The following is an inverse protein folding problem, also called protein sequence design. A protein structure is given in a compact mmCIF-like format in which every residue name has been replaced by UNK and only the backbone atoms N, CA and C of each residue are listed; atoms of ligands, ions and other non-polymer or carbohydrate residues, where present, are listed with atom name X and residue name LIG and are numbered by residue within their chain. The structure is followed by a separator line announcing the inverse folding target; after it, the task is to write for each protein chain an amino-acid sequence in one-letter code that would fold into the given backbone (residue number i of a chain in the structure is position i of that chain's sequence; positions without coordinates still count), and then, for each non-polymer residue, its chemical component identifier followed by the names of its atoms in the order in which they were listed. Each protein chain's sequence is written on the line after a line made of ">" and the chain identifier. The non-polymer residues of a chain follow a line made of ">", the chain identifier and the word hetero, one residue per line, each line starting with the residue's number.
data_IF_854174772877
#
_entry.id   IF_854174772877
#
_cell.length_a   1.000
_cell.length_b   1.000
_cell.length_c   1.000
_cell.angle_alpha   90.00
_cell.angle_beta   90.00
_cell.angle_gamma   90.00
#
_symmetry.space_group_name_H-M   'P 1'
#
loop_
_entity.id
_entity.type
_entity.pdbx_description
1 polymer ?
#
# COMPACT_ATOMS: atom_id res chain seq x y z
N UNK A 1 4.39 26.64 6.87
CA UNK A 1 5.16 27.30 6.49
C UNK A 1 6.33 27.92 7.66
N UNK A 2 7.87 26.34 7.18
CA UNK A 2 8.56 27.14 7.79
C UNK A 2 9.45 28.23 7.59
N UNK A 3 9.86 29.06 8.68
CA UNK A 3 10.34 30.17 8.78
C UNK A 3 11.99 30.08 7.54
N UNK A 4 12.37 30.83 7.26
CA UNK A 4 13.66 30.43 6.11
C UNK A 4 14.70 30.05 7.33
N UNK A 5 14.58 30.97 8.59
CA UNK A 5 15.20 30.51 9.78
C UNK A 5 15.33 29.43 9.92
N UNK A 6 14.38 28.58 10.22
CA UNK A 6 14.04 27.29 10.56
C UNK A 6 14.68 26.13 10.15
N UNK A 7 14.24 26.81 8.49
CA UNK A 7 15.50 25.75 7.73
C UNK A 7 16.78 25.57 7.55
N UNK A 8 17.44 26.75 7.80
CA UNK A 8 18.70 27.13 7.93
C UNK A 8 19.32 26.81 9.23
N UNK A 9 18.66 26.79 11.36
CA UNK A 9 18.52 26.20 11.75
C UNK A 9 18.77 24.53 11.88
N UNK A 10 18.03 24.06 10.73
CA UNK A 10 18.18 22.50 10.97
C UNK A 10 19.29 22.34 9.59
N UNK A 11 19.75 22.59 9.21
CA UNK A 11 20.85 22.61 8.00
C UNK A 11 21.93 22.20 9.13
N UNK A 12 22.17 23.82 9.62
CA UNK A 12 23.45 23.80 10.56
C UNK A 12 23.87 22.77 11.47
N UNK A 13 22.55 22.15 11.69
CA UNK A 13 22.33 20.67 12.77
C UNK A 13 22.63 19.70 12.41
N UNK A 14 22.74 19.35 10.36
CA UNK A 14 22.53 18.09 10.02
C UNK A 14 21.37 17.76 10.53
N UNK A 15 20.30 18.24 10.40
CA UNK A 15 18.59 17.78 10.61
C UNK A 15 18.01 17.35 9.62
N UNK A 16 17.93 17.01 8.12
CA UNK A 16 17.72 16.41 7.14
C UNK A 16 16.26 16.53 7.55
N UNK A 17 14.89 16.87 7.45
CA UNK A 17 13.84 16.79 7.03
C UNK A 17 13.69 15.44 6.40
N UNK A 18 13.20 14.36 7.27
CA UNK A 18 12.87 13.23 6.21
C UNK A 18 11.71 13.15 5.06
N UNK A 19 11.59 12.78 4.19
CA UNK A 19 10.99 13.39 3.08
C UNK A 19 9.24 13.27 3.41
N UNK A 20 9.01 11.75 4.60
CA UNK A 20 7.41 11.53 5.60
C UNK A 20 6.90 13.05 5.85
N UNK A 21 8.31 13.96 6.84
CA UNK A 21 7.63 14.94 7.37
C UNK A 21 7.65 15.96 6.22
N UNK A 22 7.93 16.51 5.24
CA UNK A 22 7.47 17.39 4.27
C UNK A 22 6.34 17.06 3.73
N UNK A 23 5.83 15.68 3.43
CA UNK A 23 4.61 15.50 3.03
C UNK A 23 3.38 14.96 3.77
N UNK A 24 3.38 15.18 5.37
CA UNK A 24 2.78 15.46 6.36
C UNK A 24 2.27 16.88 6.41
N UNK A 25 3.66 17.90 5.78
CA UNK A 25 3.19 19.18 6.09
C UNK A 25 2.42 19.66 4.86
N UNK A 26 2.77 19.09 3.66
CA UNK A 26 1.92 19.58 2.57
C UNK A 26 0.55 19.07 2.30
N UNK A 27 -0.28 18.13 3.42
CA UNK A 27 -1.15 17.47 3.54
C UNK A 27 -2.24 18.35 5.17
N UNK A 28 -1.24 19.30 5.34
CA UNK A 28 -1.95 20.12 6.62
C UNK A 28 -2.24 21.57 6.06
N UNK A 29 -1.61 21.81 5.15
CA UNK A 29 -2.31 23.22 4.22
C UNK A 29 -3.44 22.86 3.63
N UNK A 30 -4.40 22.33 3.70
CA UNK A 30 -5.96 22.08 3.50
C UNK A 30 -6.00 21.34 2.16
N UNK A 31 -5.14 20.88 1.45
CA UNK A 31 -5.32 19.57 0.28
C UNK A 31 -6.05 18.56 1.06
N UNK A 32 -6.90 18.70 0.52
CA UNK A 32 -8.00 17.27 0.88
C UNK A 32 -7.40 15.76 0.64
N UNK A 33 -7.06 15.15 1.54
CA UNK A 33 -5.81 13.45 1.89
C UNK A 33 -7.28 12.78 0.71
N UNK A 34 -5.91 12.20 -0.13
CA UNK A 34 -6.81 11.23 -1.23
C UNK A 34 -7.69 10.42 -0.66
N UNK A 35 -9.00 10.41 -2.18
CA UNK A 35 -9.71 10.29 -1.40
C UNK A 35 -9.45 8.42 -0.73
N UNK A 36 -9.89 7.53 0.24
CA UNK A 36 -9.69 6.40 0.48
C UNK A 36 -8.38 6.25 1.48
N UNK A 37 -7.89 7.40 1.55
CA UNK A 37 -6.31 7.16 2.42
C UNK A 37 -6.87 6.97 3.74
N UNK A 38 -8.25 7.41 4.67
CA UNK A 38 -7.98 7.26 5.91
C UNK A 38 -9.19 6.38 6.45
N UNK A 39 -8.90 5.08 5.15
CA UNK A 39 -10.40 4.32 5.09
C UNK A 39 -9.21 2.58 5.03
N UNK A 40 -10.03 1.71 5.65
CA UNK A 40 -9.55 0.17 5.26
C UNK A 40 -10.78 -0.68 5.33
N UNK A 41 -11.00 -1.58 3.70
CA UNK A 41 -12.20 -2.92 3.62
C UNK A 41 -12.22 -3.93 3.73
N UNK A 42 -12.78 -4.66 4.23
CA UNK A 42 -12.60 -5.73 4.13
C UNK A 42 -14.22 -6.14 3.70
N UNK A 43 -13.78 -7.52 3.07
CA UNK A 43 -14.28 -7.78 1.08
C UNK A 43 -14.65 -9.25 1.44
N UNK A 44 -15.71 -9.69 1.12
CA UNK A 44 -16.67 -11.04 1.18
C UNK A 44 -15.83 -11.72 2.20
N UNK A 45 -15.88 -13.12 1.56
CA UNK A 45 -15.45 -14.47 2.82
C UNK A 45 -16.73 -14.84 2.94
N UNK A 46 -16.47 -15.92 3.77
CA UNK A 46 -17.64 -17.18 4.34
C UNK A 46 -17.79 -16.42 5.47
N UNK A 47 -19.44 -17.18 6.23
CA UNK A 47 -19.50 -17.48 7.47
C UNK A 47 -18.90 -18.39 7.51
N UNK A 48 -18.92 -19.78 7.08
CA UNK A 48 -18.51 -21.30 7.58
C UNK A 48 -17.38 -21.98 6.69
N UNK A 49 -16.96 -22.84 7.13
CA UNK A 49 -15.45 -23.89 6.92
C UNK A 49 -16.68 -25.10 6.16
N UNK A 50 -16.34 -25.42 5.24
CA UNK A 50 -17.26 -26.75 4.79
C UNK A 50 -18.05 -27.58 5.86
N UNK A 51 -18.74 -28.25 5.15
CA UNK A 51 -18.91 -28.37 3.69
C UNK A 51 -20.32 -27.38 3.25
N UNK A 52 -20.78 -26.52 4.36
CA UNK A 52 -21.62 -25.45 3.65
C UNK A 52 -21.05 -24.01 3.54
N UNK A 53 -20.08 -24.05 2.21
CA UNK A 53 -19.76 -22.95 1.82
C UNK A 53 -20.49 -21.56 1.82
N UNK A 54 -21.01 -20.74 2.74
CA UNK A 54 -21.85 -19.22 2.35
C UNK A 54 -21.33 -18.16 2.31
N UNK A 55 -20.57 -17.84 1.34
CA UNK A 55 -19.50 -16.93 0.64
C UNK A 55 -21.08 -15.84 0.96
N UNK A 56 -20.22 -14.92 1.50
CA UNK A 56 -20.75 -13.23 1.00
C UNK A 56 -20.12 -12.28 -0.05
N UNK A 57 -20.77 -11.03 -0.27
CA UNK A 57 -20.38 -9.80 -1.45
C UNK A 57 -20.00 -9.04 -0.44
N UNK A 58 -20.35 -8.87 0.52
CA UNK A 58 -20.63 -7.68 1.62
C UNK A 58 -19.48 -7.34 1.43
N UNK A 59 -19.07 -5.61 2.05
CA UNK A 59 -17.87 -4.47 2.16
C UNK A 59 -18.12 -4.24 3.28
N UNK A 60 -17.37 -3.99 3.92
CA UNK A 60 -17.15 -3.13 4.93
C UNK A 60 -16.31 -2.30 5.17
N UNK A 61 -16.44 -0.95 5.74
CA UNK A 61 -15.25 -0.21 5.39
C UNK A 61 -15.14 0.03 6.80
N UNK A 62 -14.00 0.04 7.18
CA UNK A 62 -12.99 0.86 8.43
C UNK A 62 -12.96 1.93 8.37
N UNK A 63 -12.81 3.23 9.46
CA UNK A 63 -12.95 4.92 9.38
C UNK A 63 -11.12 4.44 10.35
N UNK A 64 -10.22 4.30 9.78
CA UNK A 64 -8.69 3.91 10.54
C UNK A 64 -8.87 5.90 12.13
N UNK A 65 -9.77 6.71 11.13
CA UNK A 65 -9.41 8.20 11.96
C UNK A 65 -10.35 7.82 13.56
N UNK A 66 -11.17 6.72 13.29
CA UNK A 66 -12.53 6.49 14.51
C UNK A 66 -12.35 5.16 14.52
N UNK A 67 -11.37 4.39 14.55
CA UNK A 67 -11.95 2.83 14.53
C UNK A 67 -12.48 1.96 15.83
N UNK A 68 -12.89 2.60 16.83
CA UNK A 68 -13.43 2.40 17.60
C UNK A 68 -15.23 2.62 17.36
N UNK A 69 -15.93 2.81 16.23
CA UNK A 69 -17.38 3.10 15.65
C UNK A 69 -17.26 1.29 15.13
N UNK A 70 -18.33 0.62 14.68
CA UNK A 70 -18.79 -0.59 14.00
C UNK A 70 -18.05 0.34 12.56
N UNK A 71 -18.05 -0.60 11.77
CA UNK A 71 -17.62 -0.73 10.19
C UNK A 71 -18.96 0.04 9.50
N UNK A 72 -19.03 0.37 8.04
CA UNK A 72 -19.84 0.99 7.75
C UNK A 72 -19.80 -0.21 6.57
N UNK A 73 -21.08 -0.45 6.19
CA UNK A 73 -21.24 -1.49 4.73
C UNK A 73 -21.58 -0.73 3.35
N UNK A 74 -20.84 -0.93 2.61
CA UNK A 74 -20.41 -0.15 1.17
C UNK A 74 -20.76 -1.32 0.08
N UNK A 75 -20.07 -0.58 -0.76
CA UNK A 75 -21.32 -1.31 -2.37
C UNK A 75 -20.17 -2.55 -2.40
N UNK A 76 -21.06 -3.75 -2.96
CA UNK A 76 -21.26 -5.12 -2.67
C UNK A 76 -19.83 -5.67 -3.64
N UNK A 77 -19.21 -6.59 -3.57
CA UNK A 77 -18.70 -7.87 -4.71
C UNK A 77 -19.83 -8.02 -5.82
N UNK A 78 -19.31 -8.20 -7.23
CA UNK A 78 -19.74 -8.43 -8.28
C UNK A 78 -20.70 -9.63 -8.20
N UNK A 79 -19.45 -10.90 -7.31
CA UNK A 79 -20.07 -12.32 -7.05
C UNK A 79 -19.66 -12.16 -5.27
N UNK A 80 -20.88 -13.03 -4.60
CA UNK A 80 -20.34 -13.80 -3.30
C UNK A 80 -19.16 -14.78 -3.53
N UNK A 81 -17.99 -14.25 -2.86
CA UNK A 81 -17.27 -15.43 -3.40
C UNK A 81 -16.05 -15.40 -1.66
N UNK A 82 -15.21 -16.08 -1.51
CA UNK A 82 -14.38 -16.44 -0.23
C UNK A 82 -12.99 -17.46 -1.06
N UNK A 83 -12.33 -17.01 0.37
CA UNK A 83 -10.81 -17.94 0.07
C UNK A 83 -10.12 -17.36 -1.17
N UNK A 84 -10.08 -15.27 -1.35
CA UNK A 84 -9.51 -14.93 -2.09
C UNK A 84 -8.41 -14.12 -1.29
N UNK A 85 -7.62 -12.98 -1.89
CA UNK A 85 -6.50 -12.18 -1.04
C UNK A 85 -7.08 -10.99 -1.91
N UNK A 86 -6.69 -10.01 -1.17
CA UNK A 86 -6.72 -8.16 -2.06
C UNK A 86 -5.26 -7.99 -2.40
N UNK A 87 -5.23 -6.95 -2.98
CA UNK A 87 -4.48 -5.52 -3.16
C UNK A 87 -4.88 -4.60 -3.52
N UNK A 88 -3.91 -3.50 -3.35
CA UNK A 88 -4.34 -2.00 -3.59
C UNK A 88 -3.42 -1.39 -4.35
N UNK A 89 -3.90 -0.39 -5.24
CA UNK A 89 -3.51 0.76 -5.69
C UNK A 89 -3.77 1.80 -5.01
N UNK A 90 -2.88 3.19 -5.08
CA UNK A 90 -3.59 4.61 -4.46
C UNK A 90 -4.72 4.91 -4.65
N UNK A 91 -5.61 4.27 -5.57
CA UNK A 91 -6.69 4.67 -5.65
C UNK A 91 -8.23 3.96 -5.54
N UNK A 92 -7.80 2.88 -6.09
CA UNK A 92 -8.44 1.39 -6.09
C UNK A 92 -8.08 0.33 -4.94
N UNK A 93 -8.98 -0.23 -4.66
CA UNK A 93 -9.07 -1.60 -3.97
C UNK A 93 -9.32 -3.02 -5.20
N UNK A 94 -8.43 -3.94 -4.81
CA UNK A 94 -8.82 -5.04 -5.99
C UNK A 94 -8.76 -6.36 -4.66
N UNK A 95 -9.96 -7.40 -5.48
CA UNK A 95 -10.11 -8.48 -5.03
C UNK A 95 -9.95 -9.35 -5.97
N UNK A 96 -9.26 -10.80 -6.10
CA UNK A 96 -8.40 -11.69 -6.88
C UNK A 96 -8.80 -12.87 -6.60
N UNK A 97 -9.65 -13.62 -7.92
CA UNK A 97 -9.54 -14.83 -7.30
C UNK A 97 -10.65 -15.60 -6.55
N UNK A 98 -10.62 -16.47 -5.73
CA UNK A 98 -11.20 -16.79 -4.98
C UNK A 98 -12.69 -18.26 -5.60
N UNK A 99 -13.31 -18.72 -4.27
CA UNK A 99 -14.16 -19.73 -4.71
C UNK A 99 -15.71 -19.16 -4.67
N UNK A 100 -16.69 -19.43 -5.85
CA UNK A 100 -17.70 -18.74 -6.23
C UNK A 100 -18.80 -19.83 -6.40
N UNK A 101 -19.62 -20.25 -5.23
CA UNK A 101 -20.59 -21.78 -4.89
C UNK A 101 -21.61 -21.29 -6.31
N UNK A 102 -22.02 -20.23 -6.58
CA UNK A 102 -22.99 -19.63 -7.70
C UNK A 102 -22.94 -20.73 -8.79
N UNK A 103 -21.44 -20.35 -9.33
CA UNK A 103 -20.88 -20.98 -10.60
C UNK A 103 -19.86 -22.22 -10.33
N UNK A 104 -19.84 -22.62 -9.29
CA UNK A 104 -19.01 -24.10 -8.70
C UNK A 104 -17.99 -23.66 -9.42
N UNK A 105 -17.40 -22.58 -8.97
CA UNK A 105 -15.53 -22.97 -9.46
C UNK A 105 -14.56 -21.94 -8.85
N UNK A 106 -13.60 -21.96 -8.78
CA UNK A 106 -12.62 -21.18 -8.75
C UNK A 106 -12.46 -19.91 -9.52
N UNK A 107 -12.73 -19.06 -9.38
CA UNK A 107 -13.13 -17.69 -10.49
C UNK A 107 -11.51 -17.06 -10.77
N UNK A 108 -11.37 -16.60 -12.14
CA UNK A 108 -10.33 -15.80 -12.57
C UNK A 108 -10.74 -14.44 -12.44
N UNK A 109 -12.07 -13.49 -11.93
CA UNK A 109 -12.53 -12.69 -11.38
C UNK A 109 -11.43 -11.67 -10.35
N UNK A 110 -10.81 -10.75 -11.14
CA UNK A 110 -10.39 -9.26 -10.30
C UNK A 110 -11.74 -8.27 -9.94
N UNK A 111 -12.48 -8.34 -9.44
CA UNK A 111 -13.44 -6.97 -8.69
C UNK A 111 -12.33 -5.89 -8.08
N UNK A 112 -12.92 -4.46 -8.53
CA UNK A 112 -12.39 -3.19 -8.24
C UNK A 112 -13.58 -2.34 -7.58
N UNK A 113 -12.95 -2.36 -6.38
CA UNK A 113 -13.74 -0.56 -5.59
C UNK A 113 -13.07 0.39 -5.77
N UNK A 114 -13.35 1.35 -6.27
CA UNK A 114 -13.32 2.59 -6.27
C UNK A 114 -13.12 3.37 -4.68
N UNK A 115 -12.19 4.04 -3.98
CA UNK A 115 -12.19 4.64 -3.34
C UNK A 115 -12.55 5.99 -2.80
N UNK A 116 -13.04 6.56 -3.88
CA UNK A 116 -13.53 7.76 -4.38
C UNK A 116 -15.26 7.95 -4.20
N UNK A 117 -15.42 6.81 -4.72
CA UNK A 117 -17.22 6.15 -4.52
C UNK A 117 -17.04 4.87 -4.14
N UNK A 118 -17.05 5.04 -3.05
CA UNK A 118 -17.27 2.99 -2.39
C UNK A 118 -18.80 2.91 -1.86
N UNK A 119 -19.63 3.35 -2.51
CA UNK A 119 -21.21 3.03 -2.82
C UNK A 119 -21.95 2.69 -3.94
N UNK A 120 -20.51 3.46 -4.90
CA UNK A 120 -20.67 2.58 -6.82
C UNK A 120 -20.99 0.89 -6.57
N UNK A 121 -21.22 0.37 -6.85
CA UNK A 121 -21.26 -1.11 -7.28
C UNK A 121 -19.96 -1.28 -8.16
N UNK A 122 -19.21 -2.12 -7.66
CA UNK A 122 -17.72 -2.92 -7.96
C UNK A 122 -17.97 -3.26 -9.35
N UNK A 123 -16.59 -3.32 -9.98
CA UNK A 123 -16.41 -3.64 -11.46
C UNK A 123 -15.66 -4.66 -11.78
N UNK A 124 -16.03 -5.63 -12.09
CA UNK A 124 -14.72 -7.16 -12.81
C UNK A 124 -13.97 -6.00 -13.74
N UNK A 125 -12.57 -6.80 -13.48
CA UNK A 125 -11.68 -6.35 -14.09
C UNK A 125 -11.06 -7.44 -14.98
N UNK A 126 -9.53 -7.29 -15.75
CA UNK A 126 -9.13 -7.84 -16.89
C UNK A 126 -8.64 -9.49 -15.19
N UNK A 127 -9.27 -10.66 -15.83
CA UNK A 127 -8.98 -12.04 -15.25
C UNK A 127 -7.70 -11.79 -15.32
N UNK A 128 -7.38 -12.73 -13.63
CA UNK A 128 -6.06 -14.02 -13.47
C UNK A 128 -6.02 -14.55 -14.81
N UNK A 129 -4.93 -14.95 -15.15
CA UNK A 129 -4.43 -15.99 -16.47
C UNK A 129 -4.98 -17.22 -16.38
N UNK A 130 -4.74 -17.89 -14.94
CA UNK A 130 -5.67 -18.90 -14.52
C UNK A 130 -6.36 -18.78 -12.93
N UNK A 131 -7.38 -19.20 -12.53
CA UNK A 131 -8.25 -19.55 -11.71
C UNK A 131 -7.63 -19.73 -10.44
N UNK A 132 -7.67 -18.99 -9.29
CA UNK A 132 -6.75 -19.88 -8.29
C UNK A 132 -7.59 -19.48 -7.14
N UNK A 133 -7.63 -20.20 -5.93
CA UNK A 133 -8.50 -19.92 -4.72
C UNK A 133 -7.94 -20.66 -3.46
N UNK A 134 -8.40 -20.70 -2.12
CA UNK A 134 -7.72 -21.73 -1.12
C UNK A 134 -6.74 -20.39 -0.71
N UNK A 135 -7.03 -19.10 -0.63
CA UNK A 135 -6.43 -18.24 0.22
C UNK A 135 -4.63 -18.29 -0.80
N UNK A 136 -5.49 -17.86 -1.81
CA UNK A 136 -3.90 -16.90 -2.34
C UNK A 136 -3.33 -15.67 -1.67
N UNK A 137 -2.11 -15.58 -1.89
CA UNK A 137 -1.81 -14.20 -1.46
C UNK A 137 -1.44 -13.41 -1.96
N UNK A 138 -2.07 -11.91 -1.32
CA UNK A 138 -1.85 -10.63 -2.43
C UNK A 138 -0.98 -10.10 -1.57
N UNK A 139 -0.35 -9.34 -2.94
CA UNK A 139 0.84 -8.41 -2.56
C UNK A 139 1.05 -7.19 -3.66
N UNK A 140 1.35 -6.06 -3.44
CA UNK A 140 1.21 -5.09 -4.19
C UNK A 140 2.47 -3.86 -3.92
N UNK A 141 2.88 -3.01 -4.65
CA UNK A 141 3.45 -1.60 -4.66
C UNK A 141 2.53 -0.81 -5.13
N UNK A 142 3.52 0.11 -5.96
CA UNK A 142 2.25 1.40 -6.77
C UNK A 142 1.86 1.53 -8.11
N UNK A 143 2.47 0.47 -8.24
CA UNK A 143 1.97 0.04 -10.06
C UNK A 143 1.44 -1.05 -10.17
N UNK A 144 1.81 -2.01 -9.73
CA UNK A 144 1.41 -3.37 -9.73
C UNK A 144 0.68 -4.17 -8.56
N UNK A 145 -0.67 -5.37 -8.66
CA UNK A 145 -0.64 -6.24 -8.24
C UNK A 145 -0.48 -8.21 -8.23
N UNK A 146 -0.25 -8.23 -7.55
CA UNK A 146 0.14 -9.93 -7.56
C UNK A 146 -0.86 -10.96 -6.73
N UNK A 147 -1.09 -11.70 -7.46
CA UNK A 147 -1.56 -12.87 -6.98
C UNK A 147 -0.87 -14.35 -6.63
N UNK A 148 -0.73 -14.83 -5.66
CA UNK A 148 0.49 -15.88 -5.69
C UNK A 148 -0.15 -16.78 -4.71
N UNK A 149 0.47 -18.32 -5.61
CA UNK A 149 -0.14 -19.29 -4.72
C UNK A 149 -1.84 -19.57 -4.87
N UNK A 150 -1.90 -20.94 -4.06
CA UNK A 150 -3.47 -21.02 -3.86
C UNK A 150 -3.94 -22.39 -4.73
N UNK A 151 -4.97 -22.51 -4.72
CA UNK A 151 -5.22 -23.81 -5.42
C UNK A 151 -6.03 -23.27 -6.54
N UNK A 152 -5.68 -24.00 -7.69
CA UNK A 152 -6.39 -24.28 -9.17
C UNK A 152 -7.57 -25.28 -8.91
N UNK A 153 -8.59 -24.98 -10.19
CA UNK A 153 -10.00 -25.98 -10.32
C UNK A 153 -9.92 -27.15 -10.09
N UNK A 154 -8.65 -27.82 -10.25
CA UNK A 154 -8.13 -29.16 -9.62
C UNK A 154 -8.06 -29.74 -8.44
N UNK A 155 -8.05 -28.51 -7.55
CA UNK A 155 -7.96 -28.41 -5.90
C UNK A 155 -6.42 -28.69 -5.92
N UNK A 156 -5.36 -28.78 -6.65
CA UNK A 156 -4.13 -28.89 -6.87
C UNK A 156 -3.65 -27.42 -6.08
N UNK A 157 -2.70 -27.08 -5.16
CA UNK A 157 -1.54 -26.37 -4.82
C UNK A 157 -0.64 -25.98 -6.02
N UNK A 158 -0.74 -24.41 -5.99
CA UNK A 158 0.06 -23.84 -7.35
C UNK A 158 1.23 -23.25 -6.89
N UNK A 159 2.10 -22.46 -7.76
CA UNK A 159 2.97 -22.03 -7.24
C UNK A 159 3.08 -20.93 -8.19
N UNK A 160 1.98 -20.84 -8.65
CA UNK A 160 1.87 -18.86 -9.52
C UNK A 160 1.93 -18.18 -9.01
N UNK A 161 2.81 -17.31 -9.52
CA UNK A 161 2.72 -15.64 -9.54
C UNK A 161 2.02 -14.87 -10.40
N UNK A 162 0.88 -14.14 -10.33
CA UNK A 162 0.13 -13.43 -11.29
C UNK A 162 0.07 -12.03 -10.89
N UNK A 163 0.57 -10.94 -11.87
CA UNK A 163 0.36 -9.64 -12.13
C UNK A 163 -0.35 -9.05 -12.51
N UNK A 164 -1.16 -8.18 -12.44
CA UNK A 164 -2.29 -7.31 -12.78
C UNK A 164 -1.25 -5.73 -12.74
N UNK A 165 -1.31 -5.29 -13.92
CA UNK A 165 -1.23 -3.65 -13.83
C UNK A 165 -1.84 -2.83 -13.56
N UNK A 166 -2.07 -1.71 -12.62
CA UNK A 166 -2.88 -0.58 -12.03
C UNK A 166 -3.25 0.18 -13.33
N UNK A 167 -2.27 0.73 -14.08
CA UNK A 167 -2.66 1.32 -15.31
C UNK A 167 -2.93 0.77 -16.28
N UNK A 168 -3.44 -0.48 -16.08
CA UNK A 168 -4.00 -1.28 -17.39
C UNK A 168 -4.54 -2.29 -16.89
N UNK A 169 -5.69 -1.97 -15.84
CA UNK A 169 -6.52 -3.28 -15.14
C UNK A 169 -7.39 -4.17 -15.49
N UNK A 170 -7.42 -3.91 -17.45
CA UNK A 170 -8.53 -4.37 -17.52
C UNK A 170 -7.94 -5.47 -18.87
N UNK A 171 -6.77 -5.72 -18.58
CA UNK A 171 -6.06 -6.94 -19.79
C UNK A 171 -5.92 -7.86 -18.60
N UNK A 172 -6.17 -9.35 -18.37
CA UNK A 172 -5.78 -10.36 -18.00
C UNK A 172 -4.17 -10.07 -17.16
N UNK A 173 -4.07 -10.68 -16.55
CA UNK A 173 -2.97 -10.50 -15.21
C UNK A 173 -2.05 -11.44 -16.08
N UNK A 174 -0.87 -10.89 -16.07
CA UNK A 174 0.16 -11.72 -16.32
C UNK A 174 1.29 -12.81 -15.51
N UNK A 175 1.47 -13.82 -15.88
CA UNK A 175 2.34 -14.68 -14.79
C UNK A 175 3.71 -14.33 -14.91
N UNK A 176 4.05 -14.22 -13.54
CA UNK A 176 5.72 -14.21 -13.28
C UNK A 176 6.57 -14.79 -12.46
N UNK A 177 7.33 -14.86 -12.21
CA UNK A 177 8.51 -15.69 -11.32
C UNK A 177 7.88 -16.44 -10.28
N UNK A 178 7.78 -17.75 -10.13
CA UNK A 178 7.18 -18.50 -9.26
C UNK A 178 7.63 -18.34 -8.07
N UNK A 179 6.58 -19.23 -7.14
CA UNK A 179 7.38 -19.31 -5.54
C UNK A 179 8.05 -20.65 -6.34
N UNK A 180 8.96 -21.04 -5.03
CA UNK A 180 9.52 -22.34 -5.20
C UNK A 180 9.11 -23.72 -5.02
N UNK A 181 7.75 -23.87 -4.58
CA UNK A 181 6.80 -24.89 -4.72
C UNK A 181 5.44 -24.29 -4.36
N UNK A 182 4.38 -25.53 -4.66
CA UNK A 182 3.28 -25.21 -4.87
C UNK A 182 2.73 -25.37 -3.27
N UNK A 183 2.05 -24.45 -2.87
CA UNK A 183 1.40 -23.69 -1.73
C UNK A 183 -0.14 -23.47 -1.97
N UNK A 184 -1.00 -23.25 -0.81
CA UNK A 184 -1.81 -22.69 -0.06
C UNK A 184 -1.68 -22.02 1.13
N UNK A 185 -2.94 -21.41 1.17
CA UNK A 185 -3.22 -21.10 2.66
C UNK A 185 -2.28 -19.98 3.60
N UNK A 186 -1.43 -19.01 2.89
CA UNK A 186 -0.10 -18.16 3.55
C UNK A 186 -0.95 -17.18 3.04
N UNK A 187 -0.22 -16.00 4.06
CA UNK A 187 -0.36 -15.10 4.20
C UNK A 187 0.75 -13.72 3.10
N UNK A 188 0.48 -12.43 3.19
CA UNK A 188 1.49 -11.48 2.63
C UNK A 188 0.78 -10.44 2.69
N UNK A 189 2.60 -9.55 3.55
CA UNK A 189 3.15 -8.32 3.36
C UNK A 189 4.50 -7.90 2.63
N UNK A 190 4.28 -6.18 2.85
CA UNK A 190 5.41 -6.25 2.54
C UNK A 190 5.53 -4.38 2.17
N UNK A 191 6.25 -4.40 1.66
CA UNK A 191 6.40 -2.60 1.14
C UNK A 191 6.78 -2.34 -0.31
N UNK A 192 7.02 -1.20 -0.52
CA UNK A 192 6.99 -0.44 -2.55
C UNK A 192 8.52 -1.29 -3.22
N UNK A 193 8.83 -2.04 -1.83
CA UNK A 193 10.32 -2.81 -3.24
C UNK A 193 9.86 -4.15 -3.28
N UNK A 194 9.55 -4.91 -2.22
CA UNK A 194 9.50 -6.22 -1.45
C UNK A 194 8.00 -6.90 -1.20
N UNK A 195 7.97 -7.51 -1.27
CA UNK A 195 6.69 -8.38 -1.32
C UNK A 195 7.33 -9.92 -0.16
N UNK A 196 6.27 -10.48 0.42
CA UNK A 196 6.76 -11.67 1.14
C UNK A 196 5.46 -12.44 1.18
N UNK A 197 5.48 -13.67 0.98
CA UNK A 197 4.79 -15.16 1.16
C UNK A 197 5.48 -15.99 2.48
N UNK A 198 4.51 -15.88 3.12
CA UNK A 198 4.84 -16.81 4.13
C UNK A 198 3.86 -17.35 4.91
N UNK A 199 4.72 -18.70 5.17
CA UNK A 199 3.51 -20.37 5.55
C UNK A 199 2.85 -20.69 5.11
N UNK A 200 1.65 -21.21 5.12
CA UNK A 200 0.89 -22.00 4.11
C UNK A 200 1.00 -23.61 4.35
N UNK A 201 0.72 -24.43 3.29
CA UNK A 201 1.09 -25.67 3.11
C UNK A 201 1.60 -26.40 2.16
N UNK A 202 1.87 -27.53 1.67
CA UNK A 202 2.43 -28.29 0.83
C UNK A 202 2.54 -29.95 0.69
N UNK A 203 1.63 -31.02 1.44
CA UNK A 203 0.32 -30.44 2.06
C UNK A 203 0.35 -29.90 3.40
N UNK A 204 1.09 -30.35 3.99
CA UNK A 204 2.17 -29.94 5.52
C UNK A 204 2.23 -29.17 5.78
N UNK A 205 1.49 -27.90 7.10
CA UNK A 205 1.84 -26.43 7.48
C UNK A 205 3.11 -26.29 7.47
N UNK A 206 3.94 -25.14 6.85
CA UNK A 206 4.73 -24.55 6.69
C UNK A 206 5.51 -23.42 7.58
N UNK A 207 6.94 -23.13 7.91
CA UNK A 207 7.42 -21.70 8.38
C UNK A 207 7.99 -21.06 6.76
N UNK A 208 8.10 -21.84 6.12
CA UNK A 208 8.75 -20.88 4.95
C UNK A 208 8.61 -19.66 4.99
N UNK A 209 9.68 -18.55 4.06
CA UNK A 209 9.25 -17.34 4.08
C UNK A 209 9.93 -17.14 2.46
N UNK A 210 9.17 -16.56 1.39
CA UNK A 210 9.59 -16.42 0.52
C UNK A 210 9.44 -14.34 -0.45
N UNK A 211 10.52 -14.21 -0.67
CA UNK A 211 10.55 -12.83 -1.14
C UNK A 211 10.03 -12.31 -3.04
N UNK A 212 9.39 -12.24 -3.51
CA UNK A 212 9.23 -11.26 -4.26
C UNK A 212 9.95 -9.85 -4.31
N UNK A 213 10.84 -10.15 -5.05
CA UNK A 213 11.31 -8.16 -5.69
C UNK A 213 10.63 -8.27 -6.65
N UNK A 214 10.22 -6.84 -6.52
CA UNK A 214 9.17 -5.90 -7.82
C UNK A 214 9.90 -5.55 -8.89
N UNK A 215 11.19 -4.81 -8.63
CA UNK A 215 12.19 -5.01 -9.79
C UNK A 215 12.68 -5.77 -10.54
N UNK A 216 12.40 -7.58 -10.23
CA UNK A 216 12.78 -8.31 -10.88
C UNK A 216 11.60 -9.63 -10.78
N UNK A 217 10.28 -9.39 -10.80
CA UNK A 217 9.01 -9.68 -10.65
C UNK A 217 9.34 -10.92 -11.71
N UNK A 218 9.85 -11.55 -12.61
CA UNK A 218 10.23 -12.58 -13.65
C UNK A 218 11.03 -13.71 -12.72
N UNK A 219 11.97 -14.10 -12.10
CA UNK A 219 12.59 -14.93 -11.62
C UNK A 219 11.63 -15.32 -10.08
N UNK A 220 12.15 -16.85 -10.08
CA UNK A 220 11.38 -17.68 -8.84
C UNK A 220 11.80 -16.25 -7.66
N UNK A 221 10.88 -16.65 -6.90
CA UNK A 221 11.02 -15.73 -4.91
C UNK A 221 11.70 -16.47 -4.60
N UNK A 222 12.67 -15.59 -3.58
CA UNK A 222 13.85 -15.76 -3.16
C UNK A 222 13.73 -16.18 -1.90
N UNK A 223 13.99 -17.25 -1.07
CA UNK A 223 13.61 -18.02 0.21
C UNK A 223 14.11 -16.99 1.29
N UNK A 224 13.95 -16.91 1.96
CA UNK A 224 14.12 -16.02 3.48
C UNK A 224 14.14 -16.88 4.79
N UNK A 225 14.10 -16.34 5.83
CA UNK A 225 14.59 -16.32 6.99
C UNK A 225 13.10 -17.19 7.70
N UNK A 226 12.78 -18.21 8.13
CA UNK A 226 11.16 -18.42 8.30
C UNK A 226 10.60 -17.77 9.47
N UNK A 227 9.64 -18.19 9.68
CA UNK A 227 8.50 -17.68 11.01
C UNK A 227 8.81 -18.71 11.36
N UNK A 228 8.51 -18.14 13.06
CA UNK A 228 9.10 -18.78 14.20
C UNK A 228 8.14 -20.37 14.59
N UNK A 229 7.09 -20.77 13.92
CA UNK A 229 6.53 -21.78 13.94
C UNK A 229 6.03 -21.78 12.56
N UNK A 230 5.48 -23.32 12.30
CA UNK A 230 4.59 -23.79 10.93
C UNK A 230 3.30 -22.99 11.46
N UNK A 231 2.72 -22.55 10.22
CA UNK A 231 1.16 -21.90 10.15
C UNK A 231 0.64 -22.07 8.68
N UNK A 232 -0.36 -22.07 9.37
CA UNK A 232 -1.55 -21.57 7.88
C UNK A 232 -2.55 -20.96 8.46
N UNK A 233 -3.28 -20.50 6.93
CA UNK A 233 -4.70 -19.84 7.23
C UNK A 233 -4.48 -18.41 8.11
N UNK A 234 -3.55 -17.87 8.34
CA UNK A 234 -3.40 -16.75 8.80
C UNK A 234 -2.97 -15.29 7.70
N UNK A 235 -3.50 -14.30 8.32
CA UNK A 235 -3.06 -13.07 7.47
C UNK A 235 -2.37 -12.13 8.19
N UNK A 236 -1.82 -11.36 7.44
CA UNK A 236 -0.30 -10.68 7.22
C UNK A 236 -0.79 -8.81 7.26
N UNK A 237 -0.51 -7.95 7.53
CA UNK A 237 -0.39 -6.34 7.66
C UNK A 237 0.96 -6.17 7.82
N UNK A 238 1.49 -4.67 7.08
CA UNK A 238 2.81 -4.11 7.46
C UNK A 238 3.00 -2.74 7.21
N UNK A 239 3.87 -2.49 7.27
CA UNK A 239 4.56 -1.21 7.19
C UNK A 239 5.91 -0.68 6.50
N UNK A 240 6.84 0.08 6.54
CA UNK A 240 7.77 -0.15 5.72
C UNK A 240 8.98 -0.84 5.83
N UNK A 241 8.74 -0.97 7.23
CA UNK A 241 10.36 -1.72 7.51
C UNK A 241 9.51 -3.22 8.40
N UNK A 242 8.76 -3.51 8.25
CA UNK A 242 8.12 -4.79 9.41
C UNK A 242 6.73 -5.54 8.29
N UNK A 243 6.91 -6.29 8.42
CA UNK A 243 5.61 -7.44 8.37
C UNK A 243 5.22 -8.12 9.67
N UNK A 244 3.78 -8.30 9.65
CA UNK A 244 3.28 -8.54 11.00
C UNK A 244 2.35 -9.85 10.67
N UNK A 245 2.75 -11.13 10.48
CA UNK A 245 1.91 -12.16 10.62
C UNK A 245 0.87 -12.98 11.31
N UNK A 246 -0.13 -13.05 11.94
CA UNK A 246 -0.95 -13.28 12.96
C UNK A 246 -1.95 -14.19 13.06
N UNK A 247 -2.26 -14.64 13.36
CA UNK A 247 -3.43 -16.23 13.77
C UNK A 247 -2.54 -16.79 12.88
N UNK A 248 -3.97 -17.90 12.61
CA UNK A 248 -3.95 -19.21 12.15
C UNK A 248 -4.07 -20.39 12.62
N UNK A 249 -3.68 -21.36 12.02
CA UNK A 249 -3.45 -22.48 12.93
C UNK A 249 -2.25 -23.20 12.36
N UNK A 250 -1.66 -23.41 13.88
CA UNK A 250 -0.43 -24.16 13.89
C UNK A 250 -0.85 -25.64 14.72
N UNK A 251 0.27 -26.35 15.13
CA UNK A 251 0.44 -27.90 15.28
C UNK A 251 -0.09 -27.78 17.07
N UNK A 252 -0.02 -26.85 17.71
CA UNK A 252 -0.12 -26.52 18.58
C UNK A 252 -1.50 -25.91 19.22
N UNK A 253 -1.92 -25.20 18.16
CA UNK A 253 -3.54 -24.81 18.42
C UNK A 253 -4.34 -24.17 17.39
N UNK A 254 -5.31 -24.91 16.68
CA UNK A 254 -6.01 -24.58 15.87
C UNK A 254 -6.48 -23.20 15.53
N UNK A 255 -6.33 -22.29 16.39
CA UNK A 255 -6.72 -20.81 17.07
C UNK A 255 -5.24 -20.29 17.51
N UNK A 256 -4.44 -20.25 17.04
CA UNK A 256 -3.19 -19.37 17.54
C UNK A 256 -3.70 -17.73 17.16
N UNK A 257 -3.35 -17.23 18.75
CA UNK A 257 -2.86 -15.91 18.90
C UNK A 257 -1.63 -15.37 18.42
N UNK A 258 -0.42 -16.11 18.02
CA UNK A 258 0.93 -15.55 17.83
C UNK A 258 1.08 -14.70 16.70
N UNK A 259 1.84 -13.51 17.15
CA UNK A 259 2.45 -12.41 15.87
C UNK A 259 3.55 -12.93 15.39
N UNK A 260 3.92 -13.27 14.81
CA UNK A 260 5.47 -13.22 13.96
C UNK A 260 5.41 -12.34 13.59
N UNK A 261 6.77 -11.45 13.65
CA UNK A 261 7.15 -9.63 12.71
C UNK A 261 8.63 -10.26 12.16
N UNK A 262 8.63 -9.93 10.43
CA UNK A 262 9.42 -10.32 9.90
C UNK A 262 10.19 -8.66 9.62
N UNK A 263 11.43 -8.54 9.43
CA UNK A 263 12.20 -7.63 9.78
C UNK A 263 12.72 -7.03 8.07
N UNK A 264 12.38 -6.64 7.74
CA UNK A 264 12.25 -6.21 6.09
C UNK A 264 14.17 -6.10 5.97
N UNK A 265 14.66 -5.53 6.56
CA UNK A 265 16.29 -4.75 6.57
C UNK A 265 17.19 -6.00 7.32
N UNK A 266 16.29 -7.53 8.15
CA UNK A 266 16.92 -8.22 8.06
C UNK A 266 16.12 -9.77 7.75
N UNK A 267 16.12 -9.82 7.08
CA UNK A 267 15.11 -10.65 6.68
C UNK A 267 15.67 -12.43 6.04
N UNK A 268 16.59 -12.47 6.40
CA UNK A 268 17.26 -13.72 6.23
C UNK A 268 17.26 -14.90 8.15
N UNK A 269 16.95 -13.69 9.11
CA UNK A 269 17.05 -14.22 10.20
C UNK A 269 15.28 -14.28 10.78
N UNK A 270 15.47 -15.90 11.43
CA UNK A 270 13.73 -16.22 11.98
C UNK A 270 12.86 -15.26 12.45
N UNK A 271 11.88 -15.09 11.94
CA UNK A 271 11.02 -14.05 12.91
C UNK A 271 10.61 -14.09 13.97
N UNK A 272 10.43 -12.71 14.78
CA UNK A 272 10.20 -13.03 16.29
C UNK A 272 8.81 -12.69 16.66
N UNK A 273 8.70 -13.81 17.52
CA UNK A 273 7.41 -13.47 18.64
C UNK A 273 6.84 -11.76 19.01
N UNK A 274 6.16 -11.49 18.52
CA UNK A 274 5.59 -9.73 18.81
C UNK A 274 4.32 -10.00 20.05
N UNK A 275 3.60 -8.69 19.35
CA UNK A 275 2.32 -8.82 19.82
C UNK A 275 1.35 -9.95 19.84
N UNK A 276 0.48 -10.20 20.45
CA UNK A 276 -0.66 -11.17 20.34
C UNK A 276 -2.07 -10.61 20.25
N UNK A 277 -2.99 -11.58 19.31
CA UNK A 277 -4.37 -11.13 18.89
C UNK A 277 -5.10 -11.11 20.41
N UNK A 278 -6.42 -10.17 20.44
CA UNK A 278 -6.59 -10.27 21.90
C UNK A 278 -7.89 -11.39 22.46
N UNK A 279 -7.80 -12.13 21.78
CA UNK A 279 -8.61 -13.40 21.69
C UNK A 279 -8.24 -14.37 21.20
N UNK A 280 -7.97 -15.56 21.49
CA UNK A 280 -7.20 -16.64 20.57
C UNK A 280 -8.46 -17.14 19.45
N UNK A 281 -7.99 -17.48 18.21
CA UNK A 281 -8.80 -18.36 17.64
C UNK A 281 -8.96 -17.50 16.16
N UNK A 282 -8.14 -17.30 15.74
CA UNK A 282 -8.85 -16.50 14.35
C UNK A 282 -7.89 -17.12 13.25
N UNK A 283 -7.75 -18.45 13.05
CA UNK A 283 -8.05 -18.84 11.35
C UNK A 283 -8.81 -18.34 10.10
N UNK A 284 -8.06 -18.06 9.45
CA UNK A 284 -8.81 -17.24 7.87
C UNK A 284 -8.98 -15.99 8.74
N UNK A 285 -7.99 -15.22 9.49
CA UNK A 285 -8.89 -13.71 9.44
C UNK A 285 -8.22 -13.15 7.90
N UNK A 286 -9.32 -11.62 7.87
CA UNK A 286 -9.36 -10.97 6.85
C UNK A 286 -8.13 -9.49 7.35
N UNK A 287 -7.48 -9.01 6.91
CA UNK A 287 -6.27 -7.97 7.30
C UNK A 287 -6.53 -7.05 6.50
N UNK A 288 -6.45 -5.43 6.42
CA UNK A 288 -5.92 -4.25 6.44
C UNK A 288 -4.78 -3.47 7.48
N UNK A 289 -4.50 -2.40 6.81
CA UNK A 289 -3.88 -1.36 7.34
C UNK A 289 -3.32 -0.03 7.05
N UNK A 290 -2.70 0.54 7.74
CA UNK A 290 -2.00 1.89 7.06
C UNK A 290 -0.47 2.03 7.50
N UNK A 291 -0.02 3.04 7.32
CA UNK A 291 1.56 2.93 7.92
C UNK A 291 1.49 2.89 9.53
N UNK A 292 0.98 3.17 10.50
CA UNK A 292 0.40 2.59 11.85
C UNK A 292 0.18 1.68 12.40
N UNK A 293 -1.06 1.26 11.62
CA UNK A 293 -2.02 0.11 12.17
C UNK A 293 -2.02 -0.83 11.60
N UNK A 294 -2.21 -2.12 12.19
CA UNK A 294 -2.58 -3.30 11.31
C UNK A 294 -3.85 -4.04 12.29
N UNK A 295 -4.77 -3.81 11.05
CA UNK A 295 -5.88 -4.79 11.55
C UNK A 295 -6.52 -6.04 10.82
N UNK A 296 -6.57 -7.01 12.31
CA UNK A 296 -7.18 -8.32 12.10
C UNK A 296 -8.48 -8.66 12.50
N UNK A 297 -9.70 -9.05 11.36
CA UNK A 297 -10.78 -9.31 11.69
C UNK A 297 -11.93 -10.33 11.01
N UNK A 298 -12.89 -10.92 11.84
CA UNK A 298 -13.60 -12.15 11.48
C UNK A 298 -12.49 -13.19 11.96
N UNK A 299 -12.19 -14.46 10.67
CA UNK A 299 -11.81 -15.25 11.22
C UNK A 299 -12.74 -16.46 12.13
N UNK A 300 -12.16 -18.16 11.88
CA UNK A 300 -13.56 -18.86 12.68
C UNK A 300 -13.56 -18.39 14.08
N UNK A 301 -14.63 -19.03 14.36
CA UNK A 301 -14.91 -18.30 15.88
C UNK A 301 -16.41 -17.48 16.15
N UNK A 302 -16.64 -16.88 15.07
CA UNK A 302 -18.10 -16.55 14.95
C UNK A 302 -17.77 -15.19 15.72
N UNK A 303 -16.75 -14.56 14.98
CA UNK A 303 -16.08 -12.59 15.41
C UNK A 303 -16.61 -11.98 14.83
N UNK A 304 -17.04 -10.98 14.90
CA UNK A 304 -17.11 -9.61 13.76
C UNK A 304 -15.70 -8.68 14.43
N UNK A 305 -15.22 -8.58 15.52
CA UNK A 305 -14.33 -8.20 16.36
C UNK A 305 -13.17 -7.55 15.09
N UNK A 306 -12.18 -6.39 15.65
CA UNK A 306 -11.33 -5.69 14.65
C UNK A 306 -10.38 -6.18 16.16
N UNK A 307 -8.88 -6.17 15.62
CA UNK A 307 -7.55 -6.24 16.63
C UNK A 307 -7.00 -5.68 16.20
N UNK A 308 -6.60 -4.48 16.69
CA UNK A 308 -5.51 -3.77 16.08
C UNK A 308 -4.11 -3.47 16.54
N UNK A 309 -3.46 -3.90 16.22
CA UNK A 309 -1.66 -4.00 16.21
C UNK A 309 -1.31 -2.53 16.06
N UNK A 310 -0.53 -1.74 16.83
CA UNK A 310 0.09 -0.73 17.13
C UNK A 310 1.77 -0.54 16.69
N UNK A 311 2.14 -0.35 15.02
CA UNK A 311 3.27 -0.64 14.61
C UNK A 311 4.61 -0.19 15.28
N UNK A 312 4.09 0.88 16.64
CA UNK A 312 5.03 1.54 17.56
C UNK A 312 5.28 1.34 19.02
N UNK A 313 4.48 0.12 18.83
CA UNK A 313 3.87 -0.52 20.32
C UNK A 313 4.06 -2.07 20.37
N UNK A 314 4.57 -2.82 19.49
CA UNK A 314 4.50 -4.20 18.48
C UNK A 314 4.94 -5.57 19.90
N UNK A 315 4.81 -4.88 20.69
CA UNK A 315 5.30 -6.14 21.99
C UNK A 315 3.74 -6.33 22.81
N UNK A 316 2.64 -5.26 22.64
CA UNK A 316 1.73 -5.45 23.28
C UNK A 316 0.80 -6.06 23.17
N UNK A 317 -0.65 -6.69 23.76
CA UNK A 317 -1.75 -7.48 23.26
C UNK A 317 -2.11 -6.28 22.41
N UNK A 318 -3.06 -6.92 21.31
CA UNK A 318 -3.42 -5.92 20.08
C UNK A 318 -4.89 -5.60 20.90
N UNK A 319 -5.23 -4.26 20.98
CA UNK A 319 -6.43 -3.78 21.58
C UNK A 319 -7.70 -4.32 20.35
N UNK A 320 -8.70 -4.11 21.06
CA UNK A 320 -10.24 -4.23 20.09
C UNK A 320 -10.67 -3.14 19.96
N UNK A 321 -11.75 -3.41 18.48
CA UNK A 321 -12.02 -2.29 18.05
C UNK A 321 -12.90 -2.19 17.29
N UNK A 322 -13.56 -1.79 16.80
CA UNK A 322 -14.96 -1.27 15.73
C UNK A 322 -14.89 -2.80 15.21
N UNK A 323 -16.39 -3.33 14.83
CA UNK A 323 -16.55 -4.36 14.49
C UNK A 323 -17.33 -4.70 12.91
N UNK A 324 -17.14 -5.83 12.40
CA UNK A 324 -17.73 -5.38 11.18
C UNK A 324 -19.06 -6.09 10.94
N UNK A 325 -20.14 -5.75 9.79
CA UNK A 325 -21.42 -5.66 9.86
C UNK A 325 -21.59 -7.30 9.73
N UNK A 326 -21.05 -7.79 9.14
CA UNK A 326 -21.38 -9.44 9.16
C UNK A 326 -19.81 -10.74 9.65
N UNK A 327 -20.47 -11.21 10.20
CA UNK A 327 -18.95 -12.70 10.70
C UNK A 327 -18.80 -12.87 9.25
N UNK A 328 -17.50 -12.67 9.08
CA UNK A 328 -16.65 -13.34 8.18
C UNK A 328 -15.14 -14.39 7.76
N UNK A 329 -15.44 -15.21 7.34
CA UNK A 329 -13.52 -15.63 7.13
C UNK A 329 -12.93 -15.74 6.01
N UNK A 330 -11.86 -15.87 5.62
CA UNK A 330 -11.08 -15.56 4.02
C UNK A 330 -11.62 -15.23 3.30
N UNK A 331 -11.90 -13.64 3.87
CA UNK A 331 -12.18 -12.62 2.77
C UNK A 331 -10.97 -11.96 2.45
N UNK A 332 -11.07 -11.03 1.80
CA UNK A 332 -9.95 -9.93 1.08
C UNK A 332 -9.77 -8.45 1.97
N UNK A 333 -9.01 -8.14 2.34
CA UNK A 333 -8.45 -6.66 2.62
C UNK A 333 -7.55 -5.48 2.18
N UNK A 334 -8.10 -4.32 1.53
CA UNK A 334 -7.40 -3.75 0.93
C UNK A 334 -7.94 -2.21 1.69
N UNK A 335 -6.49 -1.53 1.26
CA UNK A 335 -6.92 -0.20 1.68
C UNK A 335 -5.19 0.51 1.15
N UNK A 336 -5.79 1.91 0.53
CA UNK A 336 -4.39 2.65 -0.20
C UNK A 336 -3.50 3.04 0.32
N UNK A 337 -3.30 2.70 1.67
CA UNK A 337 -1.98 3.02 2.98
C UNK A 337 -1.32 1.82 3.47
N UNK A 338 -1.75 0.10 2.94
CA UNK A 338 -1.43 -0.84 3.08
C UNK A 338 0.23 -1.12 2.43
N UNK A 339 1.11 -1.94 2.96
CA UNK A 339 2.20 -2.22 2.79
C UNK A 339 3.00 -0.67 2.19
N UNK A 340 2.68 0.05 3.38
CA UNK A 340 3.80 1.35 3.01
C UNK A 340 3.41 2.25 2.01
N UNK A 341 1.88 2.32 1.49
CA UNK A 341 2.05 2.66 0.24
C UNK A 341 1.92 4.54 0.55
N UNK A 342 2.83 5.07 -0.26
CA UNK A 342 3.18 6.39 -0.29
C UNK A 342 1.55 7.28 0.11
N UNK A 343 1.74 8.35 0.87
CA UNK A 343 1.03 9.57 0.99
C UNK A 343 -0.02 9.76 -0.34
N UNK A 344 1.05 9.78 -1.46
CA UNK A 344 0.71 10.86 -2.92
C UNK A 344 1.10 9.72 -3.42
N UNK A 345 0.69 9.71 -4.42
CA UNK A 345 1.06 8.78 -6.31
C UNK A 345 1.99 9.56 -6.69
N UNK A 346 3.11 8.91 -6.39
CA UNK A 346 4.87 9.74 -7.05
C UNK A 346 4.67 8.57 -8.63
N UNK A 347 4.33 8.09 -8.29
CA UNK A 347 4.08 7.06 -10.19
C UNK A 347 3.12 8.04 -11.04
N UNK A 348 2.29 8.47 -10.71
CA UNK A 348 1.26 9.46 -11.53
C UNK A 348 1.79 10.71 -10.93
N UNK A 349 2.66 11.73 -11.31
CA UNK A 349 3.35 13.40 -10.95
C UNK A 349 2.29 13.75 -12.20
N UNK A 350 0.93 14.38 -11.01
CA UNK A 350 -0.38 15.36 -11.48
C UNK A 350 0.80 15.82 -13.27
N UNK A 351 0.62 16.03 -14.02
CA UNK A 351 1.41 16.65 -15.04
C UNK A 351 1.29 18.10 -14.81
N UNK A 352 1.87 19.08 -14.28
CA UNK A 352 1.72 20.49 -13.73
C UNK A 352 0.62 21.26 -15.44
N UNK A 353 0.24 20.54 -16.20
CA UNK A 353 -0.58 20.59 -17.14
C UNK A 353 -1.91 21.64 -16.28
N UNK A 354 -2.06 22.05 -15.27
CA UNK A 354 -3.46 23.16 -15.64
C UNK A 354 -3.62 23.61 -16.88
N UNK A 355 -4.40 22.99 -17.56
CA UNK A 355 -4.75 23.17 -19.15
C UNK A 355 -5.64 24.19 -18.44
N UNK A 356 -5.34 25.53 -18.37
CA UNK A 356 -6.00 26.14 -18.47
C UNK A 356 -6.17 26.45 -20.02
N UNK A 357 -7.24 26.31 -21.07
CA UNK A 357 -7.61 26.73 -22.35
C UNK A 357 -7.13 28.31 -22.19
N UNK A 358 -5.96 28.30 -23.33
CA UNK A 358 -5.20 29.70 -23.71
C UNK A 358 -4.29 30.57 -23.09
N UNK A 359 -3.53 29.39 -21.98
CA UNK A 359 -2.16 29.84 -21.72
C UNK A 359 -0.92 30.01 -22.10
N UNK A 360 -0.27 30.95 -22.78
CA UNK A 360 0.83 30.99 -23.05
C UNK A 360 1.80 30.09 -22.86
N UNK A 361 2.77 29.40 -23.35
CA UNK A 361 3.87 28.65 -23.19
C UNK A 361 4.26 29.41 -21.90
N UNK A 362 5.05 29.28 -20.74
CA UNK A 362 5.15 29.65 -19.66
C UNK A 362 6.96 30.49 -20.23
N UNK A 363 6.77 31.85 -20.31
CA UNK A 363 7.68 32.54 -20.42
C UNK A 363 8.28 32.23 -19.36
N UNK A 364 9.79 31.98 -19.23
CA UNK A 364 11.13 32.28 -18.08
C UNK A 364 11.33 30.82 -17.67
N UNK A 365 10.50 29.67 -18.04
CA UNK A 365 11.27 27.97 -17.35
C UNK A 365 12.68 27.68 -17.97
N UNK A 366 12.92 28.45 -18.75
CA UNK A 366 14.60 27.66 -19.03
C UNK A 366 15.90 28.61 -18.79
N UNK A 367 15.16 30.17 -18.26
CA UNK A 367 15.92 31.27 -17.51
C UNK A 367 16.30 31.33 -16.08
N UNK A 368 17.46 31.08 -15.31
CA UNK A 368 17.80 32.16 -14.28
C UNK A 368 18.13 33.74 -13.88
N UNK A 369 17.44 34.73 -13.48
CA UNK A 369 17.81 36.09 -12.77
C UNK A 369 18.90 36.32 -12.14
N UNK A 370 19.83 36.80 -11.95
CA UNK A 370 20.52 37.67 -10.91
C UNK A 370 20.61 39.07 -11.05
N UNK A 371 20.22 39.64 -9.70
CA UNK A 371 20.01 41.42 -9.90
C UNK A 371 20.97 41.83 -8.56
N UNK A 372 21.45 42.81 -8.33
CA UNK A 372 22.39 43.76 -8.16
C UNK A 372 23.51 43.03 -7.72
N UNK A 373 24.12 43.50 -6.47
CA UNK A 373 25.65 42.76 -6.21
C UNK A 373 26.51 43.83 -5.78
N UNK A 374 27.62 43.75 -5.58
CA UNK A 374 29.09 44.50 -5.54
C UNK A 374 30.24 44.30 -6.15
N UNK A 375 30.58 44.81 -6.82
CA UNK A 375 32.25 44.66 -7.87
C UNK A 375 32.75 46.12 -8.18
N UNK A 376 33.78 46.47 -7.64
CA UNK A 376 33.74 47.43 -6.25
C UNK A 376 33.04 48.19 -5.29
N UNK A 377 31.54 48.70 -6.49
CA UNK A 377 30.83 49.41 -6.11
C UNK A 377 29.43 48.70 -6.53
N UNK A 378 27.82 48.88 -5.83
CA UNK A 378 26.57 48.20 -5.95
C UNK A 378 26.40 48.48 -7.17
N UNK A 379 25.79 47.52 -7.83
CA UNK A 379 25.51 47.59 -9.07
C UNK A 379 23.66 47.37 -8.95
N UNK A 380 23.14 48.02 -10.21
CA UNK A 380 21.78 47.21 -10.54
C UNK A 380 21.77 46.92 -11.28
N UNK A 381 22.58 46.04 -12.26
CA UNK A 381 22.11 45.04 -13.02
C UNK A 381 21.24 44.21 -12.51
N UNK A 382 20.51 43.24 -13.62
CA UNK A 382 19.68 42.25 -13.90
C UNK A 382 20.63 41.50 -14.81
N UNK A 383 20.88 40.06 -14.95
CA UNK A 383 21.69 39.27 -15.23
C UNK A 383 20.77 37.85 -15.92
N UNK A 384 20.91 37.66 -16.78
CA UNK A 384 19.89 36.01 -17.13
C UNK A 384 20.97 35.47 -17.74
N UNK A 385 20.91 34.19 -16.73
CA UNK A 385 21.61 32.82 -17.26
C UNK A 385 20.54 31.94 -18.33
N UNK A 386 21.02 31.48 -19.06
CA UNK A 386 19.68 30.54 -19.73
C UNK A 386 20.34 28.75 -19.60
N UNK A 387 19.57 28.15 -18.85
CA UNK A 387 19.90 26.62 -18.58
C UNK A 387 20.08 25.91 -19.83
N UNK A 388 19.46 26.54 -20.79
CA UNK A 388 19.64 25.44 -21.81
C UNK A 388 21.14 25.76 -22.61
N UNK A 389 21.79 26.97 -21.96
CA UNK A 389 23.05 27.24 -22.51
C UNK A 389 23.81 27.84 -21.30
N UNK A 390 24.31 27.51 -20.64
CA UNK A 390 25.02 27.89 -19.28
C UNK A 390 26.63 27.84 -19.36
N UNK A 391 26.93 27.79 -20.64
CA UNK A 391 28.47 28.34 -20.96
C UNK A 391 28.59 29.94 -21.52
N UNK A 392 28.23 30.46 -21.90
CA UNK A 392 28.53 31.37 -22.12
C UNK A 392 28.04 32.36 -21.44
N UNK A 393 29.02 33.50 -21.42
CA UNK A 393 28.86 34.84 -20.14
C UNK A 393 26.79 35.23 -20.25
N UNK A 394 26.55 35.49 -18.91
CA UNK A 394 25.06 35.79 -18.74
C UNK A 394 25.08 37.43 -19.53
N UNK A 395 23.21 37.71 -20.00
CA UNK A 395 23.58 38.82 -20.20
C UNK A 395 22.55 39.57 -19.56
N UNK A 396 23.26 40.99 -19.32
CA UNK A 396 22.41 41.97 -18.90
C UNK A 396 20.73 42.12 -19.51
N UNK A 397 19.94 41.79 -18.79
CA UNK A 397 18.27 42.10 -19.27
C UNK A 397 17.73 43.40 -18.62
N UNK A 398 18.27 44.18 -17.28
CA UNK A 398 17.75 45.35 -17.46
C UNK A 398 18.78 45.51 -15.60
N UNK A 399 18.01 46.92 -15.31
CA UNK A 399 18.14 47.45 -13.87
C UNK A 399 16.94 47.33 -12.94
N UNK A 400 17.75 46.86 -11.48
CA UNK A 400 16.85 47.50 -10.54
C UNK A 400 16.83 48.96 -10.39
N UNK A 401 15.85 49.55 -9.62
CA UNK A 401 15.25 50.88 -9.57
C UNK A 401 16.64 51.85 -8.90
N UNK A 402 17.41 50.60 -8.16
CA UNK A 402 18.34 51.20 -7.08
C UNK A 402 19.40 50.36 -6.91
N UNK A 403 20.53 50.71 -6.88
CA UNK A 403 21.56 49.63 -6.41
C UNK A 403 21.81 49.07 -5.43
N UNK A 404 22.00 47.71 -5.19
CA UNK A 404 21.67 46.73 -3.52
C UNK A 404 23.00 45.91 -3.87
N UNK A 405 23.48 45.29 -2.75
CA UNK A 405 24.39 44.45 -2.23
C UNK A 405 23.75 43.02 -2.04
N UNK A 406 22.53 43.17 -1.30
CA UNK A 406 22.03 42.34 -0.16
C UNK A 406 20.62 42.23 0.00
N UNK A 407 19.84 41.44 -1.30
CA UNK A 407 18.64 41.21 -0.98
C UNK A 407 18.24 39.80 -1.80
N UNK A 408 16.98 39.30 -1.28
CA UNK A 408 16.30 38.34 -1.81
C UNK A 408 15.30 38.16 -2.76
N UNK A 409 15.67 37.03 -3.49
CA UNK A 409 14.49 37.13 -4.93
C UNK A 409 13.61 36.40 -4.76
N UNK A 410 12.16 36.64 -4.95
CA UNK A 410 11.23 35.36 -5.00
C UNK A 410 10.40 35.57 -6.34
N UNK A 411 9.86 34.06 -6.83
CA UNK A 411 9.26 34.03 -8.31
C UNK A 411 8.12 33.55 -8.48
N UNK A 412 7.05 33.25 -9.36
CA UNK A 412 5.98 32.89 -9.59
C UNK A 412 6.05 32.64 -11.39
N UNK A 413 5.40 31.57 -11.19
CA UNK A 413 5.58 31.12 -12.94
C UNK A 413 5.50 32.06 -13.94
N UNK A 414 5.28 33.14 -13.76
CA UNK A 414 5.24 34.72 -14.68
C UNK A 414 5.81 35.87 -14.40
N UNK A 415 6.60 36.18 -13.33
CA UNK A 415 7.32 37.31 -12.51
C UNK A 415 8.17 36.97 -11.63
N UNK A 416 9.48 37.66 -11.49
CA UNK A 416 10.59 37.52 -10.70
C UNK A 416 10.56 39.20 -9.91
N UNK A 417 10.59 38.89 -8.71
CA UNK A 417 10.67 40.04 -7.51
C UNK A 417 12.07 40.13 -6.92
N UNK A 418 12.97 41.13 -7.28
CA UNK A 418 13.84 41.33 -5.82
C UNK A 418 13.82 42.38 -4.89
N UNK A 419 13.91 42.09 -3.64
CA UNK A 419 13.77 43.32 -2.61
C UNK A 419 14.45 43.29 -1.28
#
# INVERSE_FOLDING_TARGET
>A
VFSLETVLERQSDNYWVKIPEVFRYVNSLGGSSPAGTDFGYFMGGSAECCPYLAPFSTVDRLDFSNDTDNMVAKAALTTAKAYMRGFSSFTHGYTAGGYAPAVSTRVTTIDRIDYASDTTAQTAKGPLATGVSSNNVGLHNTEYGYTLGGSDNSSTFTSYNQRLEFANDTTTASPKGNLTQNKNYGAGAGNQSYGYYSGGGTPSRISSVERLDYSSDTTTLAPKGPLSRVVNEHDAAGNADYGYHAGGWDPSSPYSNVTDRIDYANDTATALVKAILAYPGKHGPTTTGNTSYGYWTGGYGNTTASHRLDYSSDTTQMSIKGKRTTFSQNGAGVSSRANAMPLVNTTNPVPATRTEAGTPTPVGTDYGYFAGGATPSKVSSIDRLDYNNDTPTMVVKGSLTQTNEAFEGVSNISYGYFA
#
